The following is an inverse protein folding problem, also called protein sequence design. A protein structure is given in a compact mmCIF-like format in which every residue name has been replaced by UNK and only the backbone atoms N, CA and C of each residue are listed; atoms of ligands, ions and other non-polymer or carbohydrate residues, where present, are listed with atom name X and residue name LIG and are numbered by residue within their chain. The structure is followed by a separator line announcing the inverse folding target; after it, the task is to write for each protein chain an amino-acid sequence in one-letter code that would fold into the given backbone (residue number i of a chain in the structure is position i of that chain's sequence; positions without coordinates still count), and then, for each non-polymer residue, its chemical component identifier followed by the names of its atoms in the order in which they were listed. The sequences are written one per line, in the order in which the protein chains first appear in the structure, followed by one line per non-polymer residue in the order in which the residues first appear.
data_IF_326087276339
#
_entry.id   IF_326087276339
#
_cell.length_a   1.000
_cell.length_b   1.000
_cell.length_c   1.000
_cell.angle_alpha   90.00
_cell.angle_beta   90.00
_cell.angle_gamma   90.00
#
_symmetry.space_group_name_H-M   'P 1'
#
loop_
_entity.id
_entity.type
_entity.pdbx_description
1 polymer ?
#
# COMPACT_ATOMS: atom_id res chain seq x y z
N UNK A 1 -2.74 1.73 -32.73
CA UNK A 1 -3.18 1.35 -31.35
C UNK A 1 -1.92 2.02 -30.91
N UNK A 2 -2.50 2.90 -29.70
CA UNK A 2 -1.46 3.48 -28.90
C UNK A 2 -0.73 2.99 -28.21
N UNK A 3 0.63 2.82 -28.71
CA UNK A 3 1.70 2.41 -27.53
C UNK A 3 2.29 3.06 -26.45
N UNK A 4 1.17 2.84 -25.19
CA UNK A 4 1.24 3.52 -24.01
C UNK A 4 2.53 2.48 -23.62
N UNK A 5 3.92 3.67 -23.60
CA UNK A 5 5.19 2.70 -22.77
C UNK A 5 4.71 3.19 -21.58
N UNK A 6 4.62 1.82 -21.04
CA UNK A 6 4.36 1.64 -19.33
C UNK A 6 5.85 1.63 -18.66
N UNK A 7 6.21 2.43 -17.90
CA UNK A 7 7.26 2.46 -17.12
C UNK A 7 6.94 1.73 -15.04
N UNK A 8 7.47 0.62 -15.16
CA UNK A 8 7.69 -0.13 -14.17
C UNK A 8 8.97 0.64 -13.09
N UNK A 9 8.15 1.61 -12.33
CA UNK A 9 9.76 2.13 -11.33
C UNK A 9 9.82 1.03 -9.47
N UNK A 10 10.78 0.99 -9.33
CA UNK A 10 10.89 0.60 -8.00
C UNK A 10 11.13 1.29 -7.04
N UNK A 11 9.31 1.13 -6.54
CA UNK A 11 9.41 1.82 -5.14
C UNK A 11 10.08 1.44 -3.65
N UNK A 12 10.59 2.18 -3.33
CA UNK A 12 11.10 1.38 -1.63
C UNK A 12 10.39 2.10 -0.39
N UNK A 13 10.36 1.39 0.40
CA UNK A 13 9.72 1.54 1.50
C UNK A 13 10.78 2.19 2.37
N UNK A 14 12.10 2.66 2.29
CA UNK A 14 12.94 3.51 2.77
C UNK A 14 12.65 4.88 2.66
N UNK A 15 12.57 5.43 1.24
CA UNK A 15 11.98 6.46 1.42
C UNK A 15 10.46 6.96 2.08
N UNK A 16 10.80 8.52 2.58
CA UNK A 16 9.63 8.78 3.11
C UNK A 16 8.45 9.38 1.79
N UNK A 17 9.19 9.38 0.78
CA UNK A 17 8.25 10.22 -0.50
C UNK A 17 6.84 9.05 -1.14
N UNK A 18 8.07 8.02 -1.51
CA UNK A 18 7.03 6.63 -1.47
C UNK A 18 6.07 5.77 -0.51
N UNK A 19 6.43 5.91 0.44
CA UNK A 19 6.16 5.91 1.72
C UNK A 19 4.55 6.47 1.87
N UNK A 20 4.66 8.10 1.50
CA UNK A 20 3.55 8.99 1.35
C UNK A 20 2.65 8.28 0.55
N UNK A 21 3.03 8.11 -0.87
CA UNK A 21 2.29 7.70 -2.06
C UNK A 21 1.75 6.35 -1.87
N UNK A 22 2.35 5.21 -1.21
CA UNK A 22 1.70 4.16 -1.00
C UNK A 22 0.95 4.19 0.27
N UNK A 23 1.36 4.68 1.20
CA UNK A 23 0.30 5.18 2.38
C UNK A 23 -1.01 5.76 1.97
N UNK A 24 -1.03 6.69 0.78
CA UNK A 24 -2.51 7.72 0.03
C UNK A 24 -3.37 6.28 -0.69
N UNK A 25 -2.45 5.52 -1.51
CA UNK A 25 -3.17 4.79 -2.36
C UNK A 25 -3.79 3.51 -1.67
N UNK A 26 -3.21 3.16 -0.39
CA UNK A 26 -3.54 2.33 0.24
C UNK A 26 -4.72 2.32 1.27
N UNK A 27 -4.61 3.79 2.02
CA UNK A 27 -5.74 4.04 2.64
C UNK A 27 -7.16 4.48 1.83
N UNK A 28 -7.15 4.64 0.90
CA UNK A 28 -8.13 4.63 -0.39
C UNK A 28 -8.76 3.47 -0.39
N UNK A 29 -7.97 2.21 -0.83
CA UNK A 29 -8.12 0.82 -1.13
C UNK A 29 -9.06 0.12 0.03
N UNK A 30 -8.32 0.49 1.33
CA UNK A 30 -8.73 -0.15 2.53
C UNK A 30 -9.78 0.75 3.20
N UNK A 31 -10.11 1.69 2.48
CA UNK A 31 -11.75 2.30 3.42
C UNK A 31 -12.40 1.34 3.52
N UNK A 32 -12.92 0.49 2.61
CA UNK A 32 -14.28 -0.66 3.35
C UNK A 32 -13.64 -1.82 3.52
N UNK A 33 -14.09 -1.91 4.75
CA UNK A 33 -13.14 -3.11 5.72
C UNK A 33 -13.33 -4.81 5.25
N UNK A 34 -14.01 -4.88 4.09
CA UNK A 34 -14.25 -6.14 2.85
C UNK A 34 -12.90 -6.21 2.32
N UNK A 35 -12.61 -4.78 1.96
CA UNK A 35 -11.24 -5.13 0.98
C UNK A 35 -10.17 -5.60 1.93
N UNK A 36 -10.26 -4.97 2.80
CA UNK A 36 -8.89 -5.26 3.90
C UNK A 36 -9.18 -6.72 4.47
N UNK A 37 -9.89 -7.57 4.81
CA UNK A 37 -10.43 -8.95 4.81
C UNK A 37 -9.65 -9.77 3.88
N UNK A 38 -10.01 -9.03 2.39
CA UNK A 38 -9.27 -10.24 1.58
C UNK A 38 -7.92 -10.07 1.56
N UNK A 39 -6.94 -9.36 1.98
CA UNK A 39 -6.13 -9.13 0.98
C UNK A 39 -4.97 -9.89 2.60
N UNK A 40 -5.23 -9.68 4.05
CA UNK A 40 -4.77 -10.91 5.28
C UNK A 40 -5.63 -10.81 5.82
N UNK A 41 -5.59 -11.76 6.83
CA UNK A 41 -6.28 -12.00 8.31
C UNK A 41 -5.48 -10.93 9.31
N UNK A 42 -4.54 -10.76 9.23
CA UNK A 42 -3.50 -10.15 10.17
C UNK A 42 -3.85 -8.90 10.01
N UNK A 43 -4.41 -7.95 9.32
CA UNK A 43 -4.67 -6.64 9.04
C UNK A 43 -5.61 -6.28 10.04
N UNK A 44 -5.91 -5.33 10.96
CA UNK A 44 -7.12 -4.85 11.40
C UNK A 44 -7.81 -3.71 11.28
N UNK A 45 -8.60 -3.57 10.98
CA UNK A 45 -9.61 -2.04 10.38
C UNK A 45 -10.03 -1.25 11.63
N UNK A 46 -9.61 -0.11 11.22
CA UNK A 46 -8.80 0.61 10.34
C UNK A 46 -7.21 0.54 9.88
N UNK A 47 -7.02 0.32 8.54
CA UNK A 47 -5.83 0.25 8.14
C UNK A 47 -4.85 0.96 8.96
N UNK A 48 -4.09 0.18 9.48
CA UNK A 48 -2.29 1.57 9.54
C UNK A 48 -1.41 0.83 9.19
N UNK A 49 -0.77 2.06 7.97
CA UNK A 49 0.07 2.07 7.25
C UNK A 49 1.22 1.75 7.82
N UNK A 50 1.85 2.72 9.18
CA UNK A 50 2.78 2.71 9.80
C UNK A 50 3.18 1.06 10.38
N UNK A 51 1.85 0.50 11.14
CA UNK A 51 2.43 -1.00 11.72
C UNK A 51 2.42 -1.91 10.71
N UNK A 52 1.95 -1.72 9.55
CA UNK A 52 2.20 -2.56 8.22
C UNK A 52 3.48 -2.82 7.55
N UNK A 53 3.71 -1.38 7.76
CA UNK A 53 5.25 -1.80 7.08
C UNK A 53 5.96 -1.80 8.15
N UNK A 54 6.30 -1.67 9.41
CA UNK A 54 6.95 -2.11 10.26
C UNK A 54 6.80 -3.60 10.76
N UNK A 55 5.91 -3.90 10.50
CA UNK A 55 5.74 -5.46 10.69
C UNK A 55 6.41 -6.57 9.63
N UNK A 56 6.66 -5.79 8.51
CA UNK A 56 7.44 -6.43 6.88
C UNK A 56 8.89 -5.89 6.89
N UNK A 57 9.41 -4.84 7.86
CA UNK A 57 10.71 -4.50 7.69
C UNK A 57 11.41 -5.37 8.85
N UNK A 58 10.99 -6.06 9.96
CA UNK A 58 11.41 -7.11 10.38
C UNK A 58 11.08 -8.70 10.68
#
# INVERSE_FOLDING_TARGET
MDEREYTLEKISYSKKEDCRIIESVLNGWFQNPKTLNLVSPSLNYPFKFKDWVSKKLF
#
